data_IF_250284789227
#
_entry.id   IF_250284789227
#
_cell.length_a   1.000
_cell.length_b   1.000
_cell.length_c   1.000
_cell.angle_alpha   90.00
_cell.angle_beta   90.00
_cell.angle_gamma   90.00
#
_symmetry.space_group_name_H-M   'P 1'
#
loop_
_entity.id
_entity.type
_entity.pdbx_description
1 polymer ?
#
# COMPACT_ATOMS: atom_id res chain seq x y z
N UNK A 1 40.81 -9.70 29.02
CA UNK A 1 39.44 -9.23 29.22
C UNK A 1 38.82 -9.16 28.03
N UNK A 2 37.48 -9.76 27.69
CA UNK A 2 36.88 -9.69 26.17
C UNK A 2 35.96 -8.41 26.66
N UNK A 3 35.96 -7.51 25.69
CA UNK A 3 35.09 -6.45 25.69
C UNK A 3 33.94 -6.64 24.67
N UNK A 4 32.89 -6.85 25.61
CA UNK A 4 31.40 -7.69 25.10
C UNK A 4 31.08 -5.84 24.50
N UNK A 5 31.12 -6.49 22.91
CA UNK A 5 29.86 -5.75 22.20
C UNK A 5 28.81 -5.55 22.06
N UNK A 6 28.00 -4.56 22.63
CA UNK A 6 26.82 -3.99 23.19
C UNK A 6 26.23 -4.15 21.65
N UNK A 7 25.05 -4.86 21.09
CA UNK A 7 24.39 -4.82 20.22
C UNK A 7 23.47 -3.71 20.12
N UNK A 8 23.81 -2.24 19.67
CA UNK A 8 22.90 -1.79 19.84
C UNK A 8 21.64 -1.77 18.71
N UNK A 9 19.99 -2.13 19.79
CA UNK A 9 19.49 -2.95 19.30
C UNK A 9 18.25 -1.33 18.55
N UNK A 10 18.50 -1.70 17.00
CA UNK A 10 17.47 -0.52 16.39
C UNK A 10 16.26 0.00 17.33
N UNK A 11 16.23 1.02 17.64
CA UNK A 11 15.26 1.89 17.84
C UNK A 11 13.56 1.74 16.87
N UNK A 12 12.83 0.33 17.35
CA UNK A 12 11.76 1.07 16.65
C UNK A 12 11.21 2.21 16.47
N UNK A 13 11.12 3.05 15.31
CA UNK A 13 10.70 4.02 15.28
C UNK A 13 9.18 3.76 15.61
N UNK A 14 8.90 4.45 16.66
CA UNK A 14 7.44 4.60 17.15
C UNK A 14 6.93 6.01 16.70
N UNK A 15 5.12 5.65 16.09
CA UNK A 15 4.68 7.08 15.26
C UNK A 15 3.86 7.97 16.42
N UNK A 16 3.79 8.82 16.36
CA UNK A 16 3.22 9.74 17.20
C UNK A 16 1.93 9.12 17.90
N UNK A 17 1.49 8.74 19.07
CA UNK A 17 -0.06 8.54 20.06
C UNK A 17 -1.25 9.17 19.27
N UNK A 18 -0.65 10.29 18.52
CA UNK A 18 -1.70 11.44 18.02
C UNK A 18 -2.03 10.30 16.66
N UNK A 19 -1.50 9.96 16.02
CA UNK A 19 -1.71 9.31 14.46
C UNK A 19 -2.36 7.94 15.09
N UNK A 20 -3.20 8.18 15.11
CA UNK A 20 -4.42 6.76 14.57
C UNK A 20 -5.35 6.62 13.66
N UNK A 21 -4.82 5.14 13.50
CA UNK A 21 -5.49 4.16 12.45
C UNK A 21 -7.16 4.93 12.31
N UNK A 22 -7.74 5.30 11.21
CA UNK A 22 -8.99 5.92 11.47
C UNK A 22 -9.97 4.77 10.96
N UNK A 23 -10.12 3.85 10.09
CA UNK A 23 -10.85 2.48 10.52
C UNK A 23 -9.92 1.42 10.63
N UNK A 24 -10.98 0.47 10.99
CA UNK A 24 -10.55 -1.12 11.37
C UNK A 24 -10.15 -2.07 9.79
N UNK A 25 -10.37 -1.38 8.60
CA UNK A 25 -10.27 -1.98 7.42
C UNK A 25 -8.60 -2.47 7.26
N UNK A 26 -8.79 -3.64 6.77
CA UNK A 26 -7.14 -4.30 6.97
C UNK A 26 -7.22 -4.66 5.17
N UNK A 27 -6.89 -3.49 4.54
CA UNK A 27 -6.70 -3.72 2.94
C UNK A 27 -5.52 -4.69 2.36
N UNK A 28 -6.11 -5.41 1.88
CA UNK A 28 -5.71 -7.00 1.07
C UNK A 28 -5.39 -6.43 -0.31
N UNK A 29 -5.78 -5.58 -1.27
CA UNK A 29 -5.51 -5.16 -2.33
C UNK A 29 -6.06 -3.73 -2.76
N UNK A 30 -5.64 -3.11 -3.62
CA UNK A 30 -6.39 -1.68 -4.05
C UNK A 30 -7.09 -1.78 -5.42
N UNK A 31 -7.65 -1.14 -6.22
CA UNK A 31 -7.59 -0.74 -7.89
C UNK A 31 -8.43 0.67 -8.31
N UNK A 32 -8.02 1.34 -8.35
CA UNK A 32 -8.53 2.82 -8.93
C UNK A 32 -9.34 3.40 -7.49
N UNK A 33 -9.72 3.91 -7.60
CA UNK A 33 -10.62 4.62 -5.99
C UNK A 33 -10.96 3.28 -4.85
N UNK A 34 -10.73 1.87 -5.35
CA UNK A 34 -11.30 0.79 -4.50
C UNK A 34 -10.30 0.15 -3.46
N UNK A 35 -10.57 0.12 -2.51
CA UNK A 35 -10.06 -0.99 -1.31
C UNK A 35 -10.48 -2.43 -1.73
N UNK A 36 -9.68 -3.48 -1.35
CA UNK A 36 -10.28 -4.59 -1.17
C UNK A 36 -10.07 -5.17 0.17
N UNK A 37 -10.63 -5.66 1.08
CA UNK A 37 -10.14 -6.70 2.79
C UNK A 37 -9.71 -8.12 2.03
N UNK A 38 -9.43 -9.10 3.11
CA UNK A 38 -8.63 -10.16 2.97
C UNK A 38 -10.25 -11.20 2.25
N UNK A 39 -11.31 -10.68 2.77
CA UNK A 39 -12.46 -11.20 2.40
C UNK A 39 -13.23 -10.77 1.05
N UNK A 40 -12.33 -9.95 0.60
CA UNK A 40 -12.85 -9.34 -1.17
C UNK A 40 -13.98 -8.92 -0.87
N UNK A 41 -14.28 -7.84 0.08
CA UNK A 41 -14.92 -6.86 0.40
C UNK A 41 -14.84 -5.69 0.00
N UNK A 42 -15.69 -5.14 -1.01
CA UNK A 42 -15.03 -3.42 -1.77
C UNK A 42 -15.39 -2.45 -0.86
N UNK A 43 -14.53 -1.42 -0.79
CA UNK A 43 -14.48 -0.28 -0.09
C UNK A 43 -14.45 1.16 -0.79
N UNK A 44 -14.82 1.94 -1.40
CA UNK A 44 -14.33 3.44 -2.03
C UNK A 44 -13.76 3.76 -0.65
N UNK A 45 -12.39 4.64 -0.89
CA UNK A 45 -11.46 5.33 -0.86
C UNK A 45 -11.33 6.45 -0.81
N UNK A 46 -12.00 7.19 0.22
CA UNK A 46 -11.93 9.02 0.36
C UNK A 46 -11.28 9.57 0.83
N UNK A 47 -10.01 8.73 1.41
CA UNK A 47 -8.83 9.19 2.41
C UNK A 47 -7.40 8.94 1.33
N UNK A 48 -7.70 8.59 0.07
CA UNK A 48 -6.51 8.28 -1.08
C UNK A 48 -4.93 8.06 -0.56
N UNK A 49 -5.36 7.59 0.76
CA UNK A 49 -3.91 7.36 1.84
C UNK A 49 -3.27 8.55 2.17
N UNK A 50 -4.19 9.42 2.56
CA UNK A 50 -3.45 11.03 3.24
C UNK A 50 -3.23 11.81 1.76
N UNK A 51 -3.95 11.63 0.81
CA UNK A 51 -3.93 12.48 -0.42
C UNK A 51 -2.84 12.02 -1.60
N UNK A 52 -1.80 10.48 -1.04
CA UNK A 52 -0.57 10.42 -1.45
C UNK A 52 -0.91 9.79 -2.90
N UNK A 53 -2.58 8.86 -2.74
CA UNK A 53 -2.66 8.16 -3.67
C UNK A 53 -3.65 8.70 -4.93
N UNK A 54 -3.26 9.96 -5.13
CA UNK A 54 -4.23 10.46 -5.53
C UNK A 54 -4.67 10.22 -7.54
N UNK A 55 -3.61 9.50 -8.03
CA UNK A 55 -3.73 8.47 -9.25
C UNK A 55 -4.42 7.54 -9.06
N UNK A 56 -5.21 6.93 -8.19
CA UNK A 56 -5.88 5.84 -7.80
C UNK A 56 -4.95 4.48 -7.71
N UNK A 57 -5.06 3.64 -6.72
CA UNK A 57 -4.36 2.42 -6.15
C UNK A 57 -4.25 1.52 -7.54
N UNK A 58 -3.09 1.05 -7.56
CA UNK A 58 -2.16 0.83 -9.03
C UNK A 58 -2.54 1.24 -10.04
N UNK A 59 -2.67 2.44 -10.57
CA UNK A 59 -2.48 3.12 -11.84
C UNK A 59 -1.38 2.07 -12.80
N UNK A 60 -1.86 2.12 -14.18
CA UNK A 60 -1.18 1.18 -15.22
C UNK A 60 0.06 2.17 -15.46
N UNK A 61 0.07 3.33 -15.68
CA UNK A 61 1.34 4.14 -16.16
C UNK A 61 2.43 4.41 -14.59
N UNK A 62 1.79 4.22 -13.97
CA UNK A 62 2.38 4.61 -12.68
C UNK A 62 3.29 3.18 -12.60
N UNK A 63 2.59 1.79 -12.46
CA UNK A 63 2.83 0.79 -12.29
C UNK A 63 4.12 0.50 -13.37
N UNK A 64 3.81 0.46 -14.79
CA UNK A 64 4.38 0.49 -15.82
C UNK A 64 6.00 1.29 -15.54
N UNK A 65 6.03 2.76 -15.01
CA UNK A 65 7.09 3.36 -15.04
C UNK A 65 7.63 3.22 -14.12
N UNK A 66 7.31 2.70 -12.76
CA UNK A 66 7.95 1.95 -11.78
C UNK A 66 8.88 0.61 -11.81
N UNK A 67 8.16 -0.05 -13.14
CA UNK A 67 8.87 -1.54 -13.40
C UNK A 67 10.11 -0.93 -14.66
N UNK A 68 9.58 -0.04 -15.30
CA UNK A 68 10.49 0.19 -16.10
C UNK A 68 12.31 1.41 -15.42
N UNK A 69 11.81 2.00 -14.24
CA UNK A 69 12.76 2.34 -13.32
C UNK A 69 13.75 1.55 -12.74
N UNK A 70 13.45 0.12 -12.82
CA UNK A 70 14.30 -0.88 -12.11
C UNK A 70 13.98 -0.66 -10.22
N UNK A 71 14.10 -1.98 -9.79
CA UNK A 71 14.48 -1.94 -8.54
C UNK A 71 15.10 -0.95 -7.32
N UNK A 72 14.74 0.71 -7.45
CA UNK A 72 15.30 1.46 -6.66
C UNK A 72 14.99 0.94 -5.06
N UNK A 73 15.85 0.74 -3.99
CA UNK A 73 15.40 0.18 -2.67
C UNK A 73 14.21 1.34 -2.27
N UNK A 74 13.43 1.03 -2.34
CA UNK A 74 12.13 2.31 -1.66
C UNK A 74 13.30 2.27 -0.05
N UNK A 75 12.53 3.41 0.62
CA UNK A 75 12.67 3.19 2.38
C UNK A 75 11.30 2.22 2.57
N UNK A 76 12.28 1.27 2.77
CA UNK A 76 11.00 0.12 3.66
C UNK A 76 9.42 0.66 3.89
N UNK A 77 8.65 0.26 2.49
CA UNK A 77 7.02 0.24 3.23
C UNK A 77 7.17 -1.52 4.02
N UNK A 78 6.58 -1.32 5.10
CA UNK A 78 5.87 -2.30 5.69
C UNK A 78 5.02 -3.74 5.03
N UNK A 79 5.02 -3.59 4.20
CA UNK A 79 4.60 -4.89 3.07
C UNK A 79 6.11 -5.51 2.49
N UNK A 80 6.50 -6.62 2.81
CA UNK A 80 7.43 -7.29 2.07
C UNK A 80 6.50 -8.18 1.34
N UNK A 81 7.15 -7.76 -0.12
CA UNK A 81 7.16 -8.60 -1.07
C UNK A 81 6.26 -9.48 -1.85
N UNK A 82 4.96 -9.05 -2.51
CA UNK A 82 4.52 -9.92 -3.28
C UNK A 82 2.97 -9.00 -3.94
N UNK A 83 3.52 -7.62 -4.75
CA UNK A 83 2.72 -7.04 -5.54
C UNK A 83 1.90 -7.99 -6.78
N UNK A 84 1.62 -8.29 -6.84
CA UNK A 84 1.06 -9.20 -8.25
C UNK A 84 1.13 -8.28 -9.53
N UNK A 85 1.57 -8.43 -10.94
CA UNK A 85 1.43 -7.67 -11.92
C UNK A 85 0.58 -7.12 -12.03
N UNK A 86 0.86 -5.29 -12.53
CA UNK A 86 -0.65 -4.88 -13.20
C UNK A 86 -1.18 -5.33 -14.03
N UNK A 87 -1.34 -6.79 -14.79
CA UNK A 87 -1.69 -7.21 -15.86
C UNK A 87 -2.77 -8.30 -15.23
N UNK A 88 -2.84 -8.68 -14.31
CA UNK A 88 -3.69 -9.85 -13.44
C UNK A 88 -5.16 -9.30 -13.19
N UNK A 89 -5.30 -7.83 -13.36
CA UNK A 89 -6.31 -6.71 -12.29
C UNK A 89 -7.22 -6.96 -13.52
N UNK A 90 -8.25 -7.77 -13.87
CA UNK A 90 -9.18 -7.17 -14.41
C UNK A 90 -9.86 -5.83 -13.97
N UNK A 91 -10.40 -5.54 -14.99
CA UNK A 91 -11.08 -4.30 -14.76
C UNK A 91 -12.29 -4.17 -13.65
N UNK A 92 -12.51 -3.38 -12.75
CA UNK A 92 -13.53 -3.85 -11.85
C UNK A 92 -14.52 -3.73 -12.66
N UNK A 93 -16.00 -4.68 -12.09
CA UNK A 93 -17.13 -4.50 -13.15
C UNK A 93 -17.71 -2.70 -12.82
N UNK A 94 -17.78 -2.50 -13.53
CA UNK A 94 -18.41 -0.88 -14.10
C UNK A 94 -19.82 -1.08 -13.57
N UNK A 95 -20.29 -1.46 -12.21
CA UNK A 95 -21.55 -0.94 -11.76
C UNK A 95 -22.37 0.14 -12.74
N UNK A 96 -23.13 -0.39 -13.58
CA UNK A 96 -23.80 0.89 -14.40
C UNK A 96 -23.99 1.74 -13.57
N UNK A 97 -23.99 3.11 -14.18
CA UNK A 97 -24.24 4.39 -14.01
C UNK A 97 -25.86 4.48 -13.92
N UNK A 98 -26.23 4.26 -12.49
CA UNK A 98 -27.71 4.75 -12.23
C UNK A 98 -27.93 6.15 -12.37
N UNK A 99 -28.58 6.23 -13.58
CA UNK A 99 -29.30 7.32 -14.30
C UNK A 99 -29.02 7.83 -15.13
#
# INVERSE_FOLDING_TARGET
MPVGLRASGSSATALSPVLKQATPVVAARGQGCYLYDETDREYLDFTAGIGVVSTGHCHPRVVEARAAAGSHPHPRAVHDGDAPPAAEFGAAPRRGTAA
#
